data_IF_509710783581
#
_entry.id   IF_509710783581
#
_cell.length_a   1.000
_cell.length_b   1.000
_cell.length_c   1.000
_cell.angle_alpha   90.00
_cell.angle_beta   90.00
_cell.angle_gamma   90.00
#
_symmetry.space_group_name_H-M   'P 1'
#
loop_
_entity.id
_entity.type
_entity.pdbx_description
1 polymer ?
#
# COMPACT_ATOMS: atom_id res chain seq x y z
N UNK A 1 1.04 24.02 6.83
CA UNK A 1 1.47 24.88 6.05
C UNK A 1 2.86 25.45 6.47
N UNK A 2 3.59 26.37 5.86
CA UNK A 2 5.24 26.45 5.83
C UNK A 2 5.06 27.85 7.09
N UNK A 3 4.25 28.11 6.98
CA UNK A 3 3.59 29.30 8.45
C UNK A 3 3.84 28.29 9.56
N UNK A 4 3.04 26.99 9.70
CA UNK A 4 2.51 26.60 10.68
C UNK A 4 4.47 25.99 11.41
N UNK A 5 5.12 25.17 10.26
CA UNK A 5 6.22 24.96 10.94
C UNK A 5 7.03 25.74 10.68
N UNK A 6 7.25 27.13 10.68
CA UNK A 6 8.10 28.07 10.89
C UNK A 6 7.63 28.78 12.29
N UNK A 7 6.32 28.64 12.66
CA UNK A 7 5.57 28.96 14.59
C UNK A 7 6.13 28.06 15.06
N UNK A 8 6.85 26.61 14.24
CA UNK A 8 7.40 25.90 15.37
C UNK A 8 9.06 25.88 15.75
N UNK A 9 9.62 26.72 14.89
CA UNK A 9 11.29 27.28 15.09
C UNK A 9 11.60 26.57 13.55
N UNK A 10 10.99 25.86 13.01
CA UNK A 10 11.21 25.28 11.37
C UNK A 10 11.99 26.39 10.26
N UNK A 11 12.87 26.51 9.71
CA UNK A 11 13.23 26.91 8.68
C UNK A 11 12.95 26.28 7.38
N UNK A 12 12.09 27.09 6.77
CA UNK A 12 10.96 26.70 5.60
C UNK A 12 11.39 27.25 4.43
N UNK A 13 12.12 26.61 3.28
CA UNK A 13 12.57 26.98 1.92
C UNK A 13 11.99 26.34 0.64
N UNK A 14 10.90 26.98 0.47
CA UNK A 14 9.57 26.47 -0.39
C UNK A 14 10.83 27.04 -1.62
N UNK A 15 10.14 25.86 -2.86
CA UNK A 15 10.62 25.68 -4.08
C UNK A 15 11.80 25.78 -4.49
N UNK A 16 12.68 25.00 -3.31
CA UNK A 16 14.43 24.84 -3.03
C UNK A 16 14.04 23.44 -3.81
N UNK A 17 15.35 22.87 -4.52
CA UNK A 17 15.62 21.91 -4.80
C UNK A 17 17.47 21.35 -4.39
N UNK A 18 17.03 20.27 -3.70
CA UNK A 18 18.59 19.71 -2.96
C UNK A 18 19.01 18.96 -4.12
N UNK A 19 20.33 19.17 -4.85
CA UNK A 19 20.98 18.63 -6.11
C UNK A 19 21.41 17.78 -5.97
N UNK A 20 22.58 18.11 -4.79
CA UNK A 20 23.46 17.05 -4.62
C UNK A 20 23.49 17.34 -2.58
N UNK A 21 24.59 16.00 -2.16
CA UNK A 21 24.98 16.08 -0.89
C UNK A 21 25.74 15.30 -0.74
N UNK A 22 26.55 15.54 0.10
CA UNK A 22 28.44 15.33 0.10
C UNK A 22 28.31 14.98 1.87
N UNK A 23 28.42 13.37 1.93
CA UNK A 23 28.27 12.85 3.55
C UNK A 23 29.68 13.29 4.29
N UNK A 24 30.56 13.48 3.61
CA UNK A 24 32.51 13.83 4.06
C UNK A 24 32.23 15.58 4.35
N UNK A 25 31.92 16.03 3.74
CA UNK A 25 31.86 17.63 4.25
C UNK A 25 30.48 17.63 4.81
N UNK A 26 29.66 16.96 4.81
CA UNK A 26 28.20 17.42 5.57
C UNK A 26 27.34 18.40 5.01
N UNK A 27 27.43 18.53 3.82
CA UNK A 27 26.96 19.78 2.84
C UNK A 27 25.71 19.08 1.70
N UNK A 28 24.72 20.16 1.52
CA UNK A 28 24.14 19.63 0.75
C UNK A 28 24.07 21.17 -0.37
N UNK A 29 24.05 20.62 -1.54
CA UNK A 29 23.57 21.76 -2.52
C UNK A 29 22.57 22.05 -2.96
N UNK A 30 21.94 23.45 -3.01
CA UNK A 30 20.20 23.88 -2.99
C UNK A 30 20.57 24.49 -4.17
N UNK A 31 19.31 24.37 -5.19
CA UNK A 31 18.73 25.39 -6.08
C UNK A 31 17.54 26.15 -5.82
N UNK A 32 17.36 27.53 -5.69
CA UNK A 32 16.54 28.41 -5.76
C UNK A 32 15.34 27.87 -7.24
N UNK A 33 14.43 27.57 -7.58
CA UNK A 33 13.84 27.36 -8.50
C UNK A 33 13.54 28.50 -9.22
N UNK A 34 12.88 29.46 -7.81
CA UNK A 34 12.31 31.10 -8.42
C UNK A 34 13.51 31.73 -9.27
N UNK A 35 14.99 31.95 -8.45
CA UNK A 35 15.56 32.80 -9.27
C UNK A 35 16.76 31.70 -9.78
N UNK A 36 16.88 30.74 -9.82
CA UNK A 36 18.03 29.87 -10.40
C UNK A 36 19.28 30.36 -9.75
N UNK A 37 18.92 30.59 -8.16
CA UNK A 37 20.60 30.57 -7.64
C UNK A 37 20.91 29.25 -7.09
N UNK A 38 22.31 28.83 -7.01
CA UNK A 38 22.39 27.73 -6.38
C UNK A 38 23.64 27.97 -5.21
N UNK A 39 23.07 27.37 -3.71
CA UNK A 39 23.95 27.75 -2.51
C UNK A 39 24.39 26.63 -2.08
N UNK A 40 25.36 26.16 -1.36
CA UNK A 40 25.93 25.32 -0.29
C UNK A 40 25.17 25.50 0.72
N UNK A 41 24.89 24.50 1.33
CA UNK A 41 24.43 24.63 3.45
C UNK A 41 24.80 23.25 4.34
N UNK A 42 25.25 23.35 5.13
CA UNK A 42 26.07 22.65 6.46
C UNK A 42 25.00 21.98 7.10
N UNK A 43 24.70 20.91 7.45
CA UNK A 43 24.22 20.20 8.45
C UNK A 43 25.34 19.66 9.10
N UNK A 44 24.55 19.51 10.74
CA UNK A 44 25.19 18.31 11.78
C UNK A 44 24.59 16.60 11.80
N UNK A 45 23.10 17.05 10.98
CA UNK A 45 22.16 15.71 10.79
C UNK A 45 21.52 16.31 9.32
N UNK A 46 21.17 14.98 9.17
CA UNK A 46 20.43 15.44 7.23
C UNK A 46 19.32 13.74 7.86
N UNK A 47 17.89 14.66 7.36
CA UNK A 47 17.08 13.54 7.44
C UNK A 47 16.47 13.51 6.05
N UNK A 48 16.71 12.48 5.27
CA UNK A 48 15.59 11.76 4.11
C UNK A 48 14.47 12.01 3.91
N UNK A 49 13.48 12.70 3.75
CA UNK A 49 11.81 12.36 3.10
C UNK A 49 11.45 12.53 1.98
N UNK A 50 12.35 12.27 0.92
CA UNK A 50 12.21 12.62 -0.60
C UNK A 50 11.13 11.69 -0.83
N UNK A 51 10.80 10.68 -0.36
CA UNK A 51 9.43 10.23 -0.54
C UNK A 51 9.45 8.79 -1.83
N UNK A 52 8.66 9.44 -2.69
CA UNK A 52 8.19 8.08 -4.49
C UNK A 52 8.12 8.79 -5.39
N UNK A 53 8.31 8.25 -6.46
CA UNK A 53 7.60 8.70 -7.86
C UNK A 53 7.13 7.81 -8.25
N UNK A 54 6.52 7.72 -9.08
CA UNK A 54 5.60 6.43 -10.13
C UNK A 54 6.32 5.98 -10.79
N UNK A 55 6.06 4.69 -11.19
CA UNK A 55 6.84 4.33 -12.23
C UNK A 55 6.37 4.47 -13.43
N UNK A 56 7.24 5.33 -14.12
CA UNK A 56 6.85 5.56 -15.62
C UNK A 56 7.59 4.53 -16.89
N UNK A 57 7.14 3.33 -17.12
CA UNK A 57 7.74 2.24 -17.91
C UNK A 57 8.91 3.32 -19.19
N UNK A 58 9.38 2.62 -19.68
CA UNK A 58 10.49 3.34 -20.58
C UNK A 58 9.77 2.27 -22.20
N UNK A 59 8.65 2.93 -21.92
CA UNK A 59 8.15 2.61 -23.70
C UNK A 59 7.52 3.80 -24.32
N UNK A 60 7.09 3.77 -25.68
CA UNK A 60 7.00 4.70 -26.18
C UNK A 60 5.49 5.43 -26.01
N UNK A 61 5.65 6.61 -26.27
CA UNK A 61 5.15 7.65 -26.14
C UNK A 61 4.07 7.70 -24.74
N UNK A 62 4.79 7.45 -24.11
CA UNK A 62 4.35 7.19 -22.10
C UNK A 62 4.29 8.59 -21.45
N UNK A 63 5.13 9.62 -22.52
CA UNK A 63 5.27 10.79 -22.11
C UNK A 63 4.16 11.76 -22.57
N UNK A 64 3.17 11.23 -23.67
CA UNK A 64 2.46 12.06 -24.72
C UNK A 64 0.95 12.86 -23.34
N UNK A 65 0.63 13.79 -24.09
CA UNK A 65 -0.05 14.34 -23.68
C UNK A 65 -1.65 14.12 -23.18
N UNK A 66 -2.08 13.41 -23.28
CA UNK A 66 -3.26 12.00 -22.86
C UNK A 66 -2.64 10.70 -21.87
N UNK A 67 -1.58 11.20 -21.48
CA UNK A 67 -1.18 9.89 -20.47
C UNK A 67 -0.84 10.86 -19.32
N UNK A 68 -1.70 9.90 -18.02
CA UNK A 68 -1.68 11.00 -16.62
C UNK A 68 -0.91 10.27 -15.41
N UNK A 69 -0.31 10.67 -14.73
CA UNK A 69 -0.10 10.31 -13.22
C UNK A 69 -0.80 10.42 -12.18
N UNK A 70 -1.23 9.46 -11.60
CA UNK A 70 -1.61 9.80 -9.93
C UNK A 70 -0.92 9.67 -8.99
N UNK A 71 -0.29 10.45 -8.31
CA UNK A 71 0.65 10.13 -6.92
C UNK A 71 0.60 12.16 -5.86
N UNK A 72 0.35 12.85 -6.60
CA UNK A 72 0.01 14.31 -5.70
C UNK A 72 -0.91 15.00 -6.04
N UNK A 73 -0.63 15.99 -5.39
CA UNK A 73 -2.30 17.34 -5.20
C UNK A 73 -2.36 17.88 -6.60
N UNK A 74 -1.12 17.88 -7.25
CA UNK A 74 -1.04 18.62 -8.90
C UNK A 74 -1.20 17.80 -9.92
N UNK A 75 -0.98 16.28 -9.86
CA UNK A 75 -1.71 14.92 -10.65
C UNK A 75 -3.01 15.28 -10.26
N UNK A 76 -3.57 14.79 -9.40
CA UNK A 76 -4.96 14.91 -8.59
C UNK A 76 -6.08 16.07 -9.17
N UNK A 77 -5.42 16.92 -9.37
CA UNK A 77 -5.84 18.68 -9.68
C UNK A 77 -6.09 18.41 -11.37
N UNK A 78 -4.80 17.85 -12.00
CA UNK A 78 -5.18 18.07 -13.12
C UNK A 78 -5.83 16.75 -13.40
N UNK A 79 -5.90 15.50 -12.99
CA UNK A 79 -6.87 14.22 -13.68
C UNK A 79 -8.57 14.44 -13.26
N UNK A 80 -8.84 15.72 -12.03
CA UNK A 80 -10.21 16.43 -12.21
C UNK A 80 -10.46 17.18 -12.95
N UNK A 81 -9.23 17.87 -13.89
CA UNK A 81 -9.91 18.75 -14.39
C UNK A 81 -10.05 17.62 -15.64
N UNK A 82 -9.01 16.86 -16.56
CA UNK A 82 -9.05 16.63 -17.61
C UNK A 82 -10.24 14.94 -17.83
N UNK A 83 -10.53 14.70 -16.43
CA UNK A 83 -11.70 13.42 -16.49
C UNK A 83 -13.11 14.60 -16.40
N UNK A 84 -13.45 15.95 -16.79
CA UNK A 84 -14.44 16.42 -17.16
C UNK A 84 -15.19 16.24 -17.96
N UNK A 85 -14.30 16.48 -19.02
CA UNK A 85 -14.47 15.60 -20.13
C UNK A 85 -14.51 14.65 -21.31
N UNK A 86 -13.61 13.70 -20.76
CA UNK A 86 -13.37 13.07 -21.12
C UNK A 86 -14.34 11.68 -20.77
N UNK A 87 -14.74 10.78 -21.48
CA UNK A 87 -15.73 10.14 -21.41
C UNK A 87 -15.27 8.41 -21.27
N UNK A 88 -14.18 7.80 -21.97
CA UNK A 88 -13.20 6.72 -22.43
C UNK A 88 -11.69 6.85 -21.45
N UNK A 89 -11.49 5.76 -20.25
CA UNK A 89 -10.59 6.07 -19.73
C UNK A 89 -9.75 5.01 -19.39
N UNK A 90 -8.55 4.83 -19.26
CA UNK A 90 -7.76 3.77 -19.43
C UNK A 90 -6.97 4.10 -17.97
N UNK A 91 -7.41 3.13 -17.29
CA UNK A 91 -6.23 2.82 -15.78
C UNK A 91 -5.73 1.33 -16.12
N UNK A 92 -4.28 1.96 -15.75
CA UNK A 92 -3.29 1.07 -15.99
C UNK A 92 -2.38 0.88 -14.73
N UNK A 93 -2.75 -0.71 -13.98
CA UNK A 93 -2.18 -1.17 -13.00
C UNK A 93 -3.20 -1.33 -12.04
N UNK A 94 -3.80 -2.46 -11.22
CA UNK A 94 -4.74 -3.21 -10.80
C UNK A 94 -4.64 -2.77 -8.64
N UNK A 95 -3.62 -2.37 -9.01
CA UNK A 95 -3.05 -2.03 -7.46
C UNK A 95 -4.36 -0.89 -6.55
N UNK A 96 -4.11 -0.69 -5.26
CA UNK A 96 -4.95 0.16 -4.36
C UNK A 96 -5.31 1.31 -5.31
N UNK A 97 -4.31 2.25 -5.41
CA UNK A 97 -4.64 3.41 -6.59
C UNK A 97 -5.71 3.27 -7.98
N UNK A 98 -5.13 1.97 -8.51
CA UNK A 98 -5.86 2.05 -10.11
C UNK A 98 -7.51 1.76 -10.08
N UNK A 99 -7.52 0.85 -8.62
CA UNK A 99 -9.08 0.66 -8.40
C UNK A 99 -10.04 1.57 -8.31
N UNK A 100 -9.56 2.58 -6.93
CA UNK A 100 -9.92 3.57 -6.56
C UNK A 100 -10.29 4.46 -7.43
N UNK A 101 -9.74 4.82 -8.77
CA UNK A 101 -9.48 5.62 -9.72
C UNK A 101 -10.85 4.90 -10.58
N UNK A 102 -10.84 3.58 -11.12
CA UNK A 102 -11.83 2.43 -11.79
C UNK A 102 -13.19 3.00 -11.34
N UNK A 103 -13.49 2.67 -9.47
CA UNK A 103 -14.75 3.41 -8.48
C UNK A 103 -14.72 4.52 -8.90
N UNK A 104 -13.84 5.52 -8.47
CA UNK A 104 -14.46 6.70 -8.74
C UNK A 104 -15.13 7.02 -10.36
N UNK A 105 -14.29 6.89 -11.50
CA UNK A 105 -14.95 6.98 -12.91
C UNK A 105 -16.02 6.76 -13.10
N UNK A 106 -16.59 5.21 -12.81
CA UNK A 106 -17.33 4.60 -13.03
C UNK A 106 -18.45 4.53 -12.42
N UNK A 107 -18.52 5.63 -10.74
CA UNK A 107 -19.62 6.81 -10.16
C UNK A 107 -19.84 7.59 -10.86
N UNK A 108 -19.09 7.77 -11.93
CA UNK A 108 -19.45 9.35 -12.80
C UNK A 108 -19.98 8.77 -14.17
N UNK A 109 -20.71 7.32 -14.65
CA UNK A 109 -20.97 6.94 -15.34
C UNK A 109 -19.73 7.02 -16.73
N UNK A 110 -18.51 7.29 -16.58
CA UNK A 110 -17.16 6.95 -17.30
C UNK A 110 -17.00 5.37 -17.90
N UNK A 111 -16.87 5.22 -19.06
CA UNK A 111 -16.48 4.48 -19.54
C UNK A 111 -14.84 3.70 -19.42
N UNK A 112 -15.04 2.59 -18.27
CA UNK A 112 -13.34 2.76 -17.98
C UNK A 112 -13.39 1.26 -18.00
N UNK A 113 -11.60 1.45 -18.64
CA UNK A 113 -11.12 -0.09 -18.55
C UNK A 113 -9.80 -0.48 -17.90
N UNK A 114 -10.03 -1.16 -16.87
CA UNK A 114 -8.34 -1.37 -16.00
C UNK A 114 -7.69 -2.25 -17.05
N UNK A 115 -6.53 -2.37 -16.69
CA UNK A 115 -5.66 -3.45 -17.49
C UNK A 115 -4.69 -3.38 -16.33
N UNK A 116 -3.97 -4.44 -16.71
CA UNK A 116 -3.27 -5.34 -15.45
C UNK A 116 -2.10 -6.46 -15.62
N UNK A 117 -0.96 -6.68 -15.97
CA UNK A 117 -0.06 -7.45 -16.26
C UNK A 117 -0.51 -9.00 -15.17
N UNK A 118 -1.11 -9.06 -14.34
CA UNK A 118 -1.61 -9.64 -13.24
C UNK A 118 -3.21 -10.38 -13.51
N UNK A 119 -2.79 -11.41 -13.11
CA UNK A 119 -4.85 -12.06 -13.81
C UNK A 119 -5.32 -11.49 -12.86
N UNK A 120 -5.70 -10.86 -12.39
CA UNK A 120 -6.36 -9.98 -11.32
C UNK A 120 -6.22 -8.90 -10.42
N UNK A 121 -7.25 -7.90 -10.60
CA UNK A 121 -6.75 -6.71 -9.78
C UNK A 121 -6.54 -6.83 -7.67
N UNK A 122 -5.72 -6.01 -7.54
CA UNK A 122 -5.19 -6.21 -6.23
C UNK A 122 -4.65 -7.66 -5.87
N UNK A 123 -4.25 -8.83 -6.43
CA UNK A 123 -3.93 -9.76 -6.41
C UNK A 123 -2.75 -10.10 -5.69
N UNK A 124 -1.71 -8.76 -5.10
CA UNK A 124 -0.46 -8.86 -4.21
C UNK A 124 -1.46 -8.23 -2.96
N UNK A 125 -2.39 -7.65 -2.46
CA UNK A 125 -2.92 -7.67 -1.20
C UNK A 125 -3.91 -8.71 -0.55
N UNK A 126 -4.91 -9.39 -1.59
CA UNK A 126 -6.20 -10.24 -1.01
C UNK A 126 -5.60 -11.55 -2.07
N UNK A 127 -6.53 -12.35 -1.38
CA UNK A 127 -6.46 -13.84 -1.81
C UNK A 127 -7.23 -13.55 -2.96
N UNK A 128 -7.73 -14.61 -3.50
CA UNK A 128 -9.13 -15.29 -4.79
C UNK A 128 -10.02 -14.81 -4.63
N UNK A 129 -10.55 -15.19 -3.74
CA UNK A 129 -11.92 -15.02 -3.42
C UNK A 129 -12.53 -13.85 -2.92
N UNK A 130 -12.10 -13.03 -2.13
CA UNK A 130 -12.20 -11.12 -2.36
C UNK A 130 -11.85 -10.76 -3.72
N UNK A 131 -11.01 -10.72 -4.45
CA UNK A 131 -10.78 -10.15 -5.50
C UNK A 131 -11.69 -10.22 -6.60
N UNK A 132 -11.88 -11.80 -6.77
CA UNK A 132 -13.08 -11.97 -7.83
C UNK A 132 -14.73 -11.30 -7.73
N UNK A 133 -14.90 -11.59 -5.97
CA UNK A 133 -15.89 -10.54 -5.21
C UNK A 133 -16.31 -9.53 -5.76
N UNK A 134 -15.23 -8.72 -4.97
CA UNK A 134 -15.26 -7.19 -5.46
C UNK A 134 -14.96 -6.66 -6.91
N UNK A 135 -14.61 -7.41 -8.10
CA UNK A 135 -14.10 -7.20 -9.42
C UNK A 135 -15.51 -7.70 -9.85
N UNK A 136 -16.44 -8.46 -9.51
CA UNK A 136 -17.58 -8.20 -9.86
C UNK A 136 -18.90 -7.21 -9.62
N UNK A 137 -18.83 -6.56 -8.60
CA UNK A 137 -18.87 -5.14 -7.99
C UNK A 137 -18.96 -4.57 -9.18
N UNK A 138 -17.34 -4.35 -9.18
CA UNK A 138 -16.70 -3.24 -10.60
C UNK A 138 -17.61 -4.31 -11.87
N UNK A 139 -17.67 -5.03 -12.27
CA UNK A 139 -18.54 -5.25 -13.60
C UNK A 139 -20.00 -4.52 -13.78
N UNK A 140 -20.41 -4.82 -12.52
CA UNK A 140 -22.21 -4.62 -11.99
C UNK A 140 -22.35 -2.94 -12.25
N UNK A 141 -20.97 -2.32 -12.07
CA UNK A 141 -21.01 -0.71 -11.92
C UNK A 141 -20.10 -0.39 -13.18
N UNK A 142 -20.31 -1.38 -14.40
CA UNK A 142 -19.73 -0.97 -16.25
C UNK A 142 -17.75 -1.16 -15.94
N UNK A 143 -17.63 -1.27 -15.09
CA UNK A 143 -16.17 -1.64 -15.52
C UNK A 143 -15.75 -2.45 -16.34
N UNK A 144 -14.57 -2.11 -16.98
CA UNK A 144 -14.02 -3.14 -18.00
C UNK A 144 -12.67 -3.87 -17.91
N UNK A 145 -12.42 -4.92 -18.14
CA UNK A 145 -11.19 -5.60 -17.67
C UNK A 145 -10.38 -6.19 -18.70
N UNK A 146 -8.97 -6.10 -18.37
CA UNK A 146 -8.07 -6.29 -19.16
C UNK A 146 -6.88 -7.07 -18.60
N UNK A 147 -6.61 -8.37 -18.09
CA UNK A 147 -6.13 -8.82 -17.37
C UNK A 147 -4.81 -10.08 -18.14
N UNK A 148 -4.08 -10.07 -17.68
CA UNK A 148 -2.52 -10.57 -18.39
C UNK A 148 -2.20 -9.91 -19.50
N UNK A 149 -2.55 -8.67 -19.57
CA UNK A 149 -2.13 -8.13 -20.86
C UNK A 149 -1.08 -7.08 -20.34
N UNK A 150 0.22 -6.91 -20.60
CA UNK A 150 1.55 -5.72 -20.46
C UNK A 150 0.97 -4.55 -21.62
N UNK A 151 1.07 -3.47 -21.20
CA UNK A 151 1.02 -2.68 -21.99
C UNK A 151 2.58 -1.91 -22.23
N UNK A 152 2.52 -2.19 -24.11
CA UNK A 152 3.83 -2.02 -25.13
C UNK A 152 3.62 -0.72 -25.52
N UNK A 153 3.11 0.32 -25.63
CA UNK A 153 2.99 1.95 -25.95
C UNK A 153 1.99 2.58 -25.53
N UNK A 154 1.83 3.79 -26.00
CA UNK A 154 0.70 4.41 -26.29
C UNK A 154 1.01 5.60 -27.64
N UNK A 155 -0.05 5.22 -28.64
CA UNK A 155 -0.19 6.28 -29.48
C UNK A 155 -0.92 7.10 -29.73
N UNK A 156 -0.30 8.35 -28.89
CA UNK A 156 -0.97 9.73 -29.14
C UNK A 156 -1.87 10.67 -30.16
N UNK A 157 -3.18 10.75 -30.15
CA UNK A 157 -3.75 11.30 -31.33
C UNK A 157 -4.72 12.82 -30.78
N UNK A 158 -5.10 13.52 -31.72
CA UNK A 158 -5.38 14.99 -31.61
C UNK A 158 -6.29 15.11 -29.90
N UNK A 159 -7.32 13.84 -30.00
CA UNK A 159 -8.90 13.51 -29.10
C UNK A 159 -8.22 12.14 -28.43
N UNK A 160 -7.28 11.90 -28.25
CA UNK A 160 -7.15 10.84 -27.48
C UNK A 160 -6.02 10.13 -27.43
N UNK A 161 -5.52 8.77 -27.19
CA UNK A 161 -4.82 8.05 -26.83
C UNK A 161 -4.88 6.15 -27.08
N UNK A 162 -4.18 6.10 -27.65
CA UNK A 162 -4.59 4.04 -28.37
C UNK A 162 -3.59 3.50 -27.26
N UNK A 163 -3.49 2.86 -26.49
CA UNK A 163 -3.00 2.16 -25.36
C UNK A 163 -2.97 0.83 -25.86
N UNK A 164 -1.60 0.96 -26.23
CA UNK A 164 -1.33 -0.86 -26.89
C UNK A 164 -0.95 -1.63 -25.95
N UNK A 165 -1.24 -3.02 -26.15
CA UNK A 165 -0.40 -4.48 -24.95
C UNK A 165 -0.54 -4.84 -25.92
N UNK A 166 0.12 -6.51 -25.16
CA UNK A 166 0.75 -7.50 -26.23
C UNK A 166 -0.49 -8.62 -26.58
N UNK A 167 -1.66 -8.00 -26.44
CA UNK A 167 -3.03 -8.80 -26.75
C UNK A 167 -4.01 -7.91 -27.05
N UNK A 168 -3.54 -6.45 -27.48
CA UNK A 168 -4.70 -5.36 -28.02
C UNK A 168 -4.78 -4.14 -27.85
N UNK A 169 -5.44 -3.80 -28.59
CA UNK A 169 -5.54 -2.16 -28.32
C UNK A 169 -6.51 -1.62 -27.90
N UNK A 170 -6.33 -0.27 -27.13
CA UNK A 170 -7.70 0.14 -25.69
C UNK A 170 -7.77 1.31 -26.32
N UNK A 171 -8.59 1.76 -27.14
CA UNK A 171 -8.92 3.61 -27.34
C UNK A 171 -9.22 4.46 -26.21
N UNK A 172 -9.07 5.42 -25.68
CA UNK A 172 -8.96 6.36 -24.85
C UNK A 172 -9.06 7.96 -25.24
N UNK A 173 -9.80 8.58 -24.16
CA UNK A 173 -9.84 10.06 -23.99
C UNK A 173 -8.58 10.73 -23.28
N UNK A 174 -7.93 9.37 -22.09
CA UNK A 174 -7.18 9.61 -21.16
C UNK A 174 -6.60 8.29 -21.05
N UNK A 175 -5.21 8.07 -20.44
CA UNK A 175 -5.01 6.80 -20.26
C UNK A 175 -4.22 7.33 -18.29
N UNK A 176 -4.54 6.31 -17.60
CA UNK A 176 -4.25 6.95 -16.61
C UNK A 176 -2.79 5.85 -15.92
N UNK A 177 -1.29 6.31 -15.78
CA UNK A 177 -0.29 5.22 -14.79
C UNK A 177 -0.93 4.82 -13.52
N UNK A 178 -0.66 3.60 -12.89
CA UNK A 178 -0.69 3.53 -11.65
C UNK A 178 -0.25 2.20 -11.20
N UNK A 179 0.98 2.22 -11.97
CA UNK A 179 2.09 0.58 -11.69
C UNK A 179 3.03 0.58 -10.76
N UNK A 180 2.83 1.32 -9.61
CA UNK A 180 3.24 1.25 -8.26
C UNK A 180 4.45 2.42 -8.49
N UNK A 181 5.31 2.59 -7.47
CA UNK A 181 6.86 3.61 -7.27
C UNK A 181 7.63 3.12 -6.91
N UNK A 182 8.55 4.11 -7.05
CA UNK A 182 10.32 4.29 -6.97
C UNK A 182 10.08 4.92 -6.23
N UNK A 183 11.27 4.56 -4.87
CA UNK A 183 11.51 5.28 -3.82
C UNK A 183 12.53 6.50 -4.66
N UNK A 184 12.61 7.83 -4.24
CA UNK A 184 12.88 9.19 -4.49
C UNK A 184 14.58 9.27 -3.67
N UNK A 185 15.70 8.74 -4.07
CA UNK A 185 16.80 8.07 -3.02
C UNK A 185 18.13 8.66 -4.24
N UNK A 186 17.79 9.08 -5.55
CA UNK A 186 18.78 9.10 -6.39
C UNK A 186 19.97 10.28 -5.84
N UNK A 187 19.57 11.22 -4.43
CA UNK A 187 20.87 11.91 -4.23
C UNK A 187 21.59 11.32 -3.39
N UNK A 188 21.60 10.19 -2.61
CA UNK A 188 22.04 9.07 -1.38
C UNK A 188 22.69 7.79 -2.64
N UNK A 189 22.15 7.51 -3.41
CA UNK A 189 23.26 6.79 -3.95
C UNK A 189 24.80 6.41 -4.05
N UNK A 190 25.11 5.95 -3.69
CA UNK A 190 26.76 5.55 -3.78
C UNK A 190 27.20 5.84 -2.55
N UNK A 191 25.93 6.71 -1.33
CA UNK A 191 26.19 7.59 0.07
C UNK A 191 25.92 6.96 1.07
N UNK A 192 25.08 5.84 0.92
CA UNK A 192 24.67 5.00 2.08
C UNK A 192 23.90 4.00 1.15
N UNK A 193 23.88 2.64 2.42
CA UNK A 193 23.34 1.16 1.91
C UNK A 193 22.42 1.72 1.14
N UNK A 194 21.77 1.21 0.03
CA UNK A 194 20.22 0.95 -0.54
C UNK A 194 20.03 -0.48 -0.52
N UNK A 195 18.76 -0.88 -0.71
CA UNK A 195 17.51 -2.00 -0.75
C UNK A 195 18.23 -1.86 -2.06
N UNK A 196 17.86 -3.38 -2.71
CA UNK A 196 17.75 -3.12 -4.41
C UNK A 196 16.73 -2.74 -5.04
N UNK A 197 15.84 -2.37 -5.24
CA UNK A 197 14.80 -0.92 -5.95
C UNK A 197 15.13 0.18 -5.09
N UNK A 198 16.47 0.80 -4.36
CA UNK A 198 16.82 2.33 -4.57
C UNK A 198 16.31 2.23 -2.94
N UNK A 199 15.55 2.03 -2.39
CA UNK A 199 14.95 2.33 -1.02
C UNK A 199 16.05 2.67 0.06
N UNK A 200 16.23 3.24 0.92
CA UNK A 200 16.99 3.77 1.80
C UNK A 200 17.40 2.55 3.07
N UNK A 201 18.40 1.51 3.31
CA UNK A 201 18.26 0.96 4.53
C UNK A 201 17.99 1.83 6.00
N UNK A 202 17.35 1.74 6.94
CA UNK A 202 17.59 2.56 8.07
C UNK A 202 17.69 1.10 9.15
N UNK A 203 18.37 1.33 10.14
CA UNK A 203 18.54 0.37 11.50
C UNK A 203 17.33 1.19 12.06
N UNK A 204 16.92 0.06 13.42
CA UNK A 204 15.93 0.55 14.16
C UNK A 204 15.30 1.60 14.59
N UNK A 205 16.32 2.73 14.56
CA UNK A 205 16.57 4.33 14.91
C UNK A 205 16.19 4.94 13.42
N UNK A 206 16.15 4.82 12.52
CA UNK A 206 15.57 5.36 11.53
C UNK A 206 17.21 5.23 10.58
N UNK A 207 18.24 5.28 11.30
CA UNK A 207 19.47 6.07 10.67
C UNK A 207 19.97 5.15 9.80
N UNK A 208 20.60 5.45 8.92
CA UNK A 208 20.85 4.86 7.65
C UNK A 208 22.35 4.29 7.72
N UNK A 209 23.23 4.30 7.31
CA UNK A 209 24.41 2.96 7.10
C UNK A 209 25.84 4.70 7.68
N UNK A 210 25.19 5.74 7.31
CA UNK A 210 26.13 7.20 7.55
C UNK A 210 25.40 7.71 9.24
N UNK A 211 26.17 7.88 9.89
CA UNK A 211 25.20 7.89 11.30
C UNK A 211 24.75 9.29 11.47
N UNK A 212 25.16 9.94 10.61
CA UNK A 212 24.48 11.45 10.68
C UNK A 212 23.26 11.58 9.69
N UNK A 213 23.11 10.87 8.95
CA UNK A 213 21.77 10.22 7.99
C UNK A 213 20.95 9.52 8.41
N UNK A 214 19.51 10.57 8.49
CA UNK A 214 18.53 9.25 9.07
C UNK A 214 17.81 9.60 7.44
N UNK A 215 16.67 8.70 7.46
CA UNK A 215 15.33 8.27 6.53
C UNK A 215 14.05 8.23 6.98
N UNK A 216 13.15 8.42 6.36
CA UNK A 216 11.77 8.08 7.02
C UNK A 216 10.70 8.08 6.01
N UNK A 217 10.23 7.22 5.49
CA UNK A 217 8.89 7.35 4.83
C UNK A 217 8.82 6.71 3.71
N UNK A 218 8.45 6.41 2.15
CA UNK A 218 8.51 6.22 1.18
C UNK A 218 9.69 6.17 0.16
N UNK A 219 10.73 6.82 0.86
CA UNK A 219 12.33 6.87 0.54
C UNK A 219 12.95 5.54 1.17
N UNK A 220 12.48 4.97 2.50
CA UNK A 220 13.44 3.96 3.59
C UNK A 220 12.37 2.50 2.78
N UNK A 221 13.29 1.23 2.85
CA UNK A 221 12.61 -0.17 3.39
C UNK A 221 12.40 -0.24 4.55
N UNK A 222 11.50 -0.95 5.26
CA UNK A 222 10.82 -1.32 6.11
C UNK A 222 10.93 -2.29 6.82
N UNK A 223 11.56 -2.43 7.78
CA UNK A 223 11.34 -4.22 8.23
C UNK A 223 9.76 -4.84 8.56
N UNK A 224 9.57 -5.77 7.45
CA UNK A 224 8.16 -6.86 7.64
C UNK A 224 8.24 -7.69 8.51
N UNK A 225 7.49 -7.76 9.50
CA UNK A 225 7.28 -8.04 10.81
C UNK A 225 7.24 -9.40 10.42
N UNK A 226 5.83 -9.75 9.22
CA UNK A 226 5.36 -11.39 8.59
C UNK A 226 6.46 -12.19 8.75
N UNK A 227 7.40 -11.64 7.76
CA UNK A 227 8.72 -12.00 7.32
C UNK A 227 9.66 -12.18 7.94
N UNK A 228 10.05 -11.31 8.77
CA UNK A 228 11.47 -10.87 9.69
C UNK A 228 12.47 -10.17 8.57
N UNK A 229 12.28 -9.81 7.74
CA UNK A 229 13.03 -8.87 6.76
C UNK A 229 12.82 -7.70 6.09
N UNK A 230 13.78 -6.86 5.69
CA UNK A 230 13.54 -5.34 4.95
C UNK A 230 12.53 -5.10 3.63
N UNK A 231 11.58 -5.11 3.50
CA UNK A 231 10.59 -4.65 2.50
C UNK A 231 10.38 -3.57 1.88
N UNK A 232 9.68 -3.34 0.91
CA UNK A 232 9.48 -1.82 0.51
C UNK A 232 8.15 -1.83 0.40
N UNK A 233 7.52 -1.33 1.30
CA UNK A 233 6.34 -0.86 1.72
C UNK A 233 5.86 0.56 1.97
N UNK A 234 5.15 1.31 1.20
CA UNK A 234 5.02 3.10 1.08
C UNK A 234 3.57 2.87 1.39
N UNK A 235 3.93 3.59 2.51
CA UNK A 235 2.35 3.47 3.52
C UNK A 235 2.35 4.55 4.17
N UNK A 236 1.35 6.08 3.93
CA UNK A 236 1.47 6.62 4.82
C UNK A 236 1.92 6.56 6.32
N UNK A 237 0.95 5.55 6.76
CA UNK A 237 0.93 5.14 8.04
C UNK A 237 2.59 4.37 8.43
N UNK A 238 3.52 4.50 7.48
CA UNK A 238 5.00 4.54 8.29
C UNK A 238 5.21 5.34 8.08
N UNK A 239 5.45 6.21 6.77
CA UNK A 239 5.68 7.41 6.75
C UNK A 239 5.72 8.49 8.14
N UNK A 240 4.24 8.47 9.00
CA UNK A 240 4.34 9.40 9.95
C UNK A 240 4.87 8.59 11.19
N UNK A 241 4.53 7.78 11.80
CA UNK A 241 5.44 6.73 12.12
C UNK A 241 7.10 6.85 12.69
N UNK A 242 7.44 6.46 11.23
CA UNK A 242 9.27 6.96 11.28
C UNK A 242 9.45 8.16 10.92
N UNK A 243 8.40 9.39 10.71
CA UNK A 243 9.04 10.46 11.04
C UNK A 243 9.02 11.08 12.15
N UNK A 244 8.20 10.55 13.52
CA UNK A 244 8.30 10.38 14.88
C UNK A 244 9.22 10.13 15.45
N UNK A 245 10.11 8.82 14.88
CA UNK A 245 10.89 8.05 15.34
C UNK A 245 12.10 9.11 15.07
N UNK A 246 12.50 9.70 13.45
CA UNK A 246 13.59 10.37 13.42
C UNK A 246 13.82 11.50 14.53
N UNK A 247 12.65 12.18 14.31
CA UNK A 247 12.70 13.50 15.22
C UNK A 247 13.07 13.25 16.75
N UNK A 248 12.58 12.39 17.81
CA UNK A 248 13.03 11.38 18.61
C UNK A 248 14.53 11.46 18.76
N UNK A 249 15.43 10.62 17.54
CA UNK A 249 16.48 9.85 17.61
C UNK A 249 17.29 10.94 17.30
N UNK A 250 17.08 12.04 16.71
CA UNK A 250 18.03 12.83 16.54
C UNK A 250 18.90 13.47 17.41
N UNK A 251 18.97 13.76 18.57
CA UNK A 251 19.25 13.93 19.78
C UNK A 251 19.98 12.52 20.76
N UNK A 252 20.15 11.36 20.08
CA UNK A 252 20.25 10.21 20.47
C UNK A 252 19.28 8.87 20.45
N UNK A 253 19.66 7.60 20.34
CA UNK A 253 18.97 6.66 19.76
C UNK A 253 17.91 5.88 20.76
N UNK A 254 16.43 6.58 21.38
CA UNK A 254 16.16 6.32 22.47
C UNK A 254 14.42 5.52 22.31
N UNK A 255 14.06 5.98 20.70
CA UNK A 255 12.55 4.89 20.45
C UNK A 255 13.14 4.03 19.02
N UNK A 256 12.31 2.76 19.00
CA UNK A 256 12.64 2.37 18.18
C UNK A 256 11.49 2.01 17.18
N UNK A 257 12.14 1.75 15.59
CA UNK A 257 10.83 1.21 14.96
C UNK A 257 10.79 -0.03 15.39
N UNK A 258 8.91 -0.47 15.55
CA UNK A 258 8.32 -2.13 15.80
C UNK A 258 8.37 -2.99 14.06
N UNK A 259 8.27 -2.00 13.27
CA UNK A 259 8.59 -2.67 11.98
C UNK A 259 7.13 -2.63 11.68
N UNK A 260 6.70 -2.91 10.21
CA UNK A 260 5.28 -2.97 9.83
C UNK A 260 4.61 -4.46 9.56
N UNK A 261 3.38 -4.35 9.62
CA UNK A 261 2.72 -5.69 8.79
C UNK A 261 1.79 -5.56 7.77
N UNK A 262 2.20 -4.07 7.09
CA UNK A 262 1.30 -3.99 5.91
C UNK A 262 0.03 -3.61 5.70
N UNK A 263 -0.55 -3.51 7.16
CA UNK A 263 -1.92 -3.46 7.34
C UNK A 263 -2.16 -1.93 6.21
N UNK A 264 -3.86 -2.55 5.69
CA UNK A 264 -4.29 -1.32 4.79
C UNK A 264 -5.75 -1.68 4.53
N UNK A 265 -6.72 -0.73 4.28
CA UNK A 265 -8.13 -1.26 3.63
C UNK A 265 -8.66 -0.40 2.48
N UNK A 266 -9.64 -0.73 1.92
CA UNK A 266 -10.60 0.12 0.89
C UNK A 266 -12.13 -0.10 1.29
N UNK A 267 -12.68 1.09 0.52
CA UNK A 267 -13.72 1.09 0.98
C UNK A 267 -14.13 0.86 -0.94
N UNK A 268 -14.79 0.22 -1.76
CA UNK A 268 -14.95 -0.09 -3.02
C UNK A 268 -16.68 -0.04 -2.87
N UNK A 269 -17.52 0.57 -3.32
CA UNK A 269 -18.97 0.69 -3.66
C UNK A 269 -19.53 0.63 -2.48
N UNK A 270 -18.97 1.07 -1.24
CA UNK A 270 -19.52 0.69 0.33
C UNK A 270 -18.78 -0.52 0.53
N UNK A 271 -18.33 -1.25 -0.08
CA UNK A 271 -17.79 -2.74 0.48
C UNK A 271 -16.42 -2.59 1.17
N UNK A 272 -16.19 -2.47 2.48
CA UNK A 272 -14.99 -2.52 2.99
C UNK A 272 -14.14 -4.29 2.75
N UNK A 273 -12.77 -3.34 2.59
CA UNK A 273 -11.97 -4.66 2.28
C UNK A 273 -10.86 -4.50 3.24
N UNK A 274 -10.27 -5.35 4.06
CA UNK A 274 -8.86 -5.05 4.94
C UNK A 274 -8.21 -6.18 5.31
N UNK A 275 -6.56 -5.78 5.01
CA UNK A 275 -5.89 -6.80 5.23
C UNK A 275 -4.49 -6.16 6.36
N UNK A 276 -4.41 -7.47 6.63
CA UNK A 276 -2.84 -7.22 7.19
C UNK A 276 -2.01 -8.95 7.54
N UNK A 277 -0.64 -8.77 6.70
CA UNK A 277 0.28 -9.31 7.05
C UNK A 277 0.41 -9.84 5.47
N UNK A 278 0.62 -11.85 5.58
CA UNK A 278 0.82 -12.39 4.26
C UNK A 278 -0.98 -13.16 3.67
N UNK A 279 -0.78 -12.85 2.32
CA UNK A 279 -1.79 -13.95 2.05
C UNK A 279 -1.08 -15.27 2.02
N UNK A 280 -2.23 -16.31 1.54
CA UNK A 280 -2.10 -17.33 1.60
C UNK A 280 -0.41 -17.99 0.63
N UNK A 281 -0.68 -17.34 -0.66
CA UNK A 281 0.35 -17.29 -1.72
C UNK A 281 1.54 -16.53 -1.20
N UNK A 282 1.89 -15.30 -1.16
CA UNK A 282 2.82 -14.66 -0.56
C UNK A 282 3.62 -15.32 0.71
N UNK A 283 3.09 -15.50 1.86
CA UNK A 283 3.32 -16.99 2.74
C UNK A 283 4.55 -18.03 1.94
N UNK A 284 3.65 -18.80 0.84
CA UNK A 284 4.07 -19.45 0.48
C UNK A 284 5.42 -19.45 -0.09
N UNK A 285 5.28 -18.04 -0.78
CA UNK A 285 6.76 -17.48 -1.79
C UNK A 285 7.54 -17.40 -0.79
N UNK A 286 7.46 -16.34 0.28
CA UNK A 286 8.45 -16.16 1.20
C UNK A 286 8.73 -17.48 2.04
N UNK A 287 8.13 -18.55 1.61
CA UNK A 287 9.35 -19.93 2.08
C UNK A 287 8.07 -20.74 3.33
N UNK A 288 6.88 -20.31 3.88
CA UNK A 288 6.70 -20.80 4.97
C UNK A 288 5.88 -21.99 4.68
N UNK A 289 5.98 -23.14 5.15
CA UNK A 289 4.36 -24.09 5.15
C UNK A 289 3.31 -23.78 5.87
N UNK A 290 3.02 -22.45 5.25
CA UNK A 290 1.79 -21.81 5.34
C UNK A 290 -0.04 -22.77 5.03
N UNK A 291 -0.59 -22.42 5.77
CA UNK A 291 -1.90 -23.43 5.75
C UNK A 291 -3.39 -21.79 5.59
N UNK A 292 -4.22 -21.62 5.12
CA UNK A 292 -5.15 -20.77 5.43
C UNK A 292 -6.66 -21.43 5.76
N UNK A 293 -7.60 -20.95 6.20
CA UNK A 293 -8.87 -20.82 5.95
C UNK A 293 -9.94 -19.77 6.02
N UNK A 294 -10.82 -20.06 5.48
CA UNK A 294 -11.64 -19.04 4.49
C UNK A 294 -13.17 -19.56 5.34
N UNK A 295 -13.76 -18.66 5.76
CA UNK A 295 -14.87 -18.38 6.78
C UNK A 295 -15.59 -17.29 6.24
N UNK A 296 -17.43 -17.21 6.53
CA UNK A 296 -18.33 -16.21 6.06
C UNK A 296 -19.31 -16.67 7.21
N UNK A 297 -19.53 -15.31 7.95
CA UNK A 297 -20.44 -15.86 9.00
C UNK A 297 -20.99 -13.92 9.76
N UNK A 298 -22.16 -14.14 9.99
CA UNK A 298 -22.82 -12.89 10.52
C UNK A 298 -21.84 -12.02 11.55
N UNK A 299 -21.90 -11.21 10.97
CA UNK A 299 -20.72 -9.87 12.19
C UNK A 299 -21.77 -9.89 13.14
N UNK A 300 -22.97 -9.93 13.46
CA UNK A 300 -23.81 -10.29 15.22
C UNK A 300 -24.50 -11.44 14.66
N UNK A 301 -25.72 -11.32 15.99
CA UNK A 301 -26.30 -12.41 15.94
C UNK A 301 -28.14 -12.32 15.03
N UNK A 302 -28.45 -13.44 14.05
CA UNK A 302 -29.56 -12.85 13.33
C UNK A 302 -30.81 -12.91 13.68
N UNK A 303 -30.84 -12.62 14.86
CA UNK A 303 -32.11 -12.43 16.12
C UNK A 303 -32.15 -11.15 16.02
N UNK A 304 -31.28 -10.16 15.78
CA UNK A 304 -31.26 -8.82 15.41
C UNK A 304 -31.74 -7.97 14.58
N UNK A 305 -32.52 -6.94 14.17
CA UNK A 305 -33.21 -6.39 13.23
C UNK A 305 -32.90 -6.35 12.24
N UNK A 306 -31.13 -5.95 11.44
CA UNK A 306 -30.12 -6.12 10.77
C UNK A 306 -28.97 -6.81 10.71
N UNK A 307 -28.18 -7.73 9.73
CA UNK A 307 -26.98 -8.09 10.25
C UNK A 307 -26.12 -8.06 8.98
N UNK A 308 -25.11 -8.75 8.51
CA UNK A 308 -24.43 -8.80 7.30
C UNK A 308 -23.15 -9.49 7.19
N UNK A 309 -23.09 -10.09 6.00
CA UNK A 309 -22.00 -11.47 6.37
C UNK A 309 -20.76 -10.87 6.40
N UNK A 310 -19.49 -11.28 6.65
CA UNK A 310 -18.06 -10.76 6.69
C UNK A 310 -17.49 -12.22 6.50
N UNK A 311 -16.89 -12.02 5.00
CA UNK A 311 -16.14 -12.65 4.55
C UNK A 311 -14.79 -12.39 5.42
N UNK A 312 -14.19 -13.96 5.85
CA UNK A 312 -12.47 -13.95 6.72
C UNK A 312 -11.67 -14.76 6.14
N UNK A 313 -10.44 -14.68 6.25
CA UNK A 313 -9.41 -15.56 5.80
C UNK A 313 -8.02 -15.17 6.83
N UNK A 314 -7.63 -16.46 7.67
CA UNK A 314 -6.33 -16.45 8.23
C UNK A 314 -5.93 -16.98 7.52
N UNK A 315 -4.16 -16.70 7.76
CA UNK A 315 -2.74 -17.32 7.41
C UNK A 315 -2.18 -17.20 8.48
N UNK A 316 -1.75 -18.97 8.66
CA UNK A 316 -0.66 -19.10 9.61
C UNK A 316 0.23 -20.09 9.00
N UNK A 317 1.59 -20.32 9.97
CA UNK A 317 2.61 -21.65 9.50
C UNK A 317 1.68 -22.76 10.59
N UNK A 318 2.09 -23.52 9.52
CA UNK A 318 1.74 -25.22 10.07
C UNK A 318 2.43 -25.47 11.34
N UNK A 319 3.99 -25.22 11.55
CA UNK A 319 4.34 -25.29 12.27
C UNK A 319 4.69 -24.99 13.45
N UNK A 320 4.77 -23.62 13.38
CA UNK A 320 4.96 -22.78 14.61
C UNK A 320 3.44 -22.47 15.34
N UNK A 321 2.31 -22.53 14.21
CA UNK A 321 0.83 -22.33 14.58
C UNK A 321 0.65 -20.57 14.70
N UNK A 322 2.18 -19.70 14.60
CA UNK A 322 1.67 -18.34 14.46
C UNK A 322 0.89 -17.62 13.05
N UNK A 323 0.22 -16.57 13.51
CA UNK A 323 -0.90 -15.91 12.73
C UNK A 323 0.61 -15.41 11.59
N UNK A 324 0.51 -15.83 10.69
CA UNK A 324 1.25 -15.03 9.08
C UNK A 324 0.29 -13.77 8.40
N UNK A 325 -1.17 -13.80 8.86
CA UNK A 325 -1.49 -12.39 8.09
C UNK A 325 -3.13 -12.88 8.05
N UNK A 326 -4.61 -12.06 8.01
CA UNK A 326 -5.71 -12.23 7.50
C UNK A 326 -6.50 -11.20 6.67
N UNK A 327 -7.18 -11.24 6.60
CA UNK A 327 -8.04 -10.55 5.65
C UNK A 327 -9.65 -10.53 5.55
N UNK A 328 -10.43 -9.31 5.61
CA UNK A 328 -11.55 -8.92 5.80
C UNK A 328 -12.44 -8.40 4.98
N UNK A 329 -13.43 -8.52 4.58
CA UNK A 329 -14.60 -8.05 3.20
C UNK A 329 -15.96 -7.93 3.84
N UNK A 330 -16.59 -7.01 3.55
CA UNK A 330 -18.08 -6.77 4.63
C UNK A 330 -18.58 -5.33 3.83
N UNK A 331 -19.89 -5.34 3.68
CA UNK A 331 -20.62 -4.11 3.55
C UNK A 331 -20.40 -3.20 4.73
N UNK A 332 -20.43 -3.81 6.32
CA UNK A 332 -20.31 -3.68 7.28
C UNK A 332 -18.92 -3.27 7.45
N UNK A 333 -18.64 -2.13 8.49
CA UNK A 333 -17.47 -1.91 8.86
C UNK A 333 -16.56 -2.49 9.19
N UNK A 334 -15.49 -3.15 9.27
CA UNK A 334 -14.28 -4.45 9.76
C UNK A 334 -13.40 -3.81 9.44
N UNK A 335 -12.97 -2.58 9.67
CA UNK A 335 -11.60 -2.16 9.35
C UNK A 335 -10.92 -2.42 10.94
N UNK A 336 -11.53 -2.36 11.95
CA UNK A 336 -10.54 -2.92 13.40
C UNK A 336 -10.21 -3.70 13.03
N UNK A 337 -10.67 -5.18 12.29
CA UNK A 337 -10.33 -6.51 12.60
C UNK A 337 -8.92 -6.61 11.90
N UNK A 338 -8.56 -5.73 10.96
CA UNK A 338 -6.81 -5.59 10.43
C UNK A 338 -6.26 -4.97 11.11
N UNK A 339 -6.67 -4.97 12.29
CA UNK A 339 -5.84 -4.25 13.61
C UNK A 339 -5.40 -5.11 15.02
N UNK A 340 -6.23 -5.99 15.17
CA UNK A 340 -6.46 -7.45 15.29
C UNK A 340 -5.56 -8.38 14.87
N UNK A 341 -5.53 -8.61 13.71
CA UNK A 341 -4.66 -9.14 13.10
C UNK A 341 -2.99 -9.02 13.05
N UNK A 342 -3.16 -7.43 13.24
CA UNK A 342 -1.96 -6.82 13.20
C UNK A 342 -1.34 -7.06 14.50
N UNK A 343 -1.86 -6.87 15.85
CA UNK A 343 -1.66 -7.03 17.08
C UNK A 343 -0.97 -8.84 17.40
N UNK A 344 -1.82 -9.37 16.45
CA UNK A 344 -1.25 -10.96 16.53
C UNK A 344 0.01 -11.05 15.85
N UNK A 345 0.17 -10.85 14.71
CA UNK A 345 1.53 -10.91 14.24
C UNK A 345 2.73 -10.00 15.33
N UNK A 346 2.33 -8.86 15.06
CA UNK A 346 3.42 -7.78 15.67
C UNK A 346 3.93 -9.09 17.26
N UNK A 347 3.29 -9.89 18.18
CA UNK A 347 3.35 -10.26 19.44
C UNK A 347 3.63 -11.87 19.14
N UNK A 348 3.67 -12.35 17.87
CA UNK A 348 3.60 -13.77 17.45
C UNK A 348 2.60 -14.57 17.63
N UNK A 349 1.59 -14.19 18.11
CA UNK A 349 0.51 -14.66 18.67
C UNK A 349 0.22 -16.05 17.76
N UNK A 350 -0.59 -17.32 18.10
CA UNK A 350 -0.85 -18.76 17.51
C UNK A 350 -2.84 -18.23 17.12
N UNK A 351 -2.65 -19.39 16.19
CA UNK A 351 -4.32 -19.48 16.19
C UNK A 351 -5.24 -19.81 17.18
N UNK A 352 -4.40 -20.33 18.17
CA UNK A 352 -5.00 -21.21 19.31
C UNK A 352 -5.32 -19.76 20.36
N UNK A 353 -4.46 -18.99 20.69
CA UNK A 353 -4.65 -17.78 20.73
C UNK A 353 -6.07 -16.65 20.52
N UNK A 354 -5.94 -16.68 19.45
CA UNK A 354 -7.17 -16.00 18.47
C UNK A 354 -8.33 -16.88 18.58
N UNK A 355 -8.62 -18.04 18.61
CA UNK A 355 -9.54 -18.94 18.66
C UNK A 355 -10.57 -18.52 20.21
N UNK A 356 -9.61 -17.95 21.20
CA UNK A 356 -10.40 -17.90 22.72
C UNK A 356 -10.28 -16.98 23.21
N UNK A 357 -8.63 -15.94 22.73
CA UNK A 357 -9.08 -14.13 23.44
C UNK A 357 -10.50 -13.76 24.00
N UNK A 358 -10.20 -13.47 24.98
CA UNK A 358 -11.75 -12.23 25.31
C UNK A 358 -11.42 -11.30 24.25
N UNK A 359 -12.89 -11.43 23.69
CA UNK A 359 -13.46 -10.31 23.51
C UNK A 359 -15.02 -9.45 23.73
N UNK A 360 -14.82 -8.33 23.55
CA UNK A 360 -16.51 -7.49 23.83
C UNK A 360 -17.72 -8.87 23.06
N UNK A 361 -18.53 -8.51 24.19
CA UNK A 361 -20.01 -9.15 23.35
C UNK A 361 -21.33 -8.41 23.95
N UNK A 362 -22.09 -7.78 22.74
CA UNK A 362 -22.80 -6.99 22.87
C UNK A 362 -23.76 -7.28 21.95
N UNK A 363 -24.76 -8.04 21.64
CA UNK A 363 -26.03 -7.93 20.51
C UNK A 363 -25.79 -7.09 19.39
N UNK A 364 -25.94 -5.86 19.62
CA UNK A 364 -25.75 -4.74 19.11
C UNK A 364 -24.31 -4.69 18.03
N UNK A 365 -23.60 -5.08 18.77
CA UNK A 365 -21.89 -5.37 18.32
C UNK A 365 -21.48 -6.69 17.98
N UNK A 366 -21.71 -7.68 18.51
CA UNK A 366 -20.87 -8.71 18.08
C UNK A 366 -21.67 -10.25 18.77
N UNK A 367 -21.32 -11.08 18.03
CA UNK A 367 -21.75 -12.47 18.95
C UNK A 367 -21.12 -13.11 20.15
N UNK A 368 -21.68 -14.05 20.62
CA UNK A 368 -20.82 -14.41 22.36
C UNK A 368 -19.62 -14.63 21.52
N UNK A 369 -19.36 -15.35 20.34
CA UNK A 369 -17.87 -15.27 20.42
C UNK A 369 -17.68 -14.29 19.10
N UNK A 370 -17.11 -13.51 18.97
CA UNK A 370 -16.65 -12.58 17.76
C UNK A 370 -16.26 -13.13 16.50
N UNK A 371 -16.79 -12.68 15.62
CA UNK A 371 -16.54 -12.70 14.39
C UNK A 371 -14.44 -13.47 13.81
N UNK A 372 -14.09 -12.53 14.71
CA UNK A 372 -12.58 -12.90 14.57
C UNK A 372 -12.03 -14.03 15.50
N UNK A 373 -12.79 -14.46 16.87
CA UNK A 373 -12.93 -15.91 17.92
C UNK A 373 -12.96 -17.22 16.48
N UNK A 374 -14.07 -16.66 15.95
CA UNK A 374 -14.49 -18.09 14.99
C UNK A 374 -13.85 -18.22 13.87
N UNK A 375 -13.24 -17.25 12.86
CA UNK A 375 -12.10 -17.55 12.45
C UNK A 375 -10.76 -18.42 13.05
N UNK A 376 -10.09 -17.85 14.22
CA UNK A 376 -9.47 -18.78 15.20
C UNK A 376 -10.03 -20.28 14.97
N UNK A 377 -10.94 -19.94 15.72
CA UNK A 377 -11.98 -21.34 15.82
C UNK A 377 -11.23 -22.50 14.72
N UNK A 378 -12.37 -21.83 13.21
CA UNK A 378 -12.11 -22.45 12.38
C UNK A 378 -10.37 -22.70 11.69
N UNK A 379 -9.52 -21.80 11.95
CA UNK A 379 -8.37 -22.36 11.95
C UNK A 379 -7.82 -23.36 12.58
N UNK A 380 -7.75 -23.46 13.77
CA UNK A 380 -7.59 -24.58 14.63
C UNK A 380 -8.02 -25.92 14.69
N UNK A 381 -9.02 -25.93 14.24
CA UNK A 381 -10.13 -27.48 13.20
C UNK A 381 -9.71 -27.39 12.27
N UNK A 382 -9.07 -26.74 11.00
CA UNK A 382 -8.51 -26.64 9.92
C UNK A 382 -6.95 -27.69 10.07
N UNK A 383 -6.48 -27.05 11.20
CA UNK A 383 -4.76 -27.28 11.62
C UNK A 383 -4.92 -29.04 11.78
N UNK A 384 -5.72 -28.86 12.69
CA UNK A 384 -5.80 -30.26 13.55
C UNK A 384 -6.66 -31.27 12.44
N UNK A 385 -7.20 -31.35 11.59
CA UNK A 385 -7.46 -31.81 10.25
C UNK A 385 -6.11 -32.04 9.39
N UNK A 386 -5.51 -31.14 9.56
CA UNK A 386 -4.29 -31.62 8.83
C UNK A 386 -2.80 -32.54 8.93
N UNK A 387 -3.09 -32.08 10.35
CA UNK A 387 -2.03 -32.60 11.89
C UNK A 387 -2.59 -34.40 11.54
N UNK A 388 -3.41 -34.68 11.42
CA UNK A 388 -4.29 -36.27 10.99
C UNK A 388 -4.33 -36.58 9.62
N UNK A 389 -3.57 -36.17 8.36
CA UNK A 389 -3.92 -36.41 7.02
C UNK A 389 -2.02 -36.92 7.10
N UNK A 390 -0.39 -36.05 7.88
CA UNK A 390 0.38 -36.15 7.73
C UNK A 390 1.11 -37.00 8.68
#
# INVERSE_FOLDING_TARGET
SPEQLAAMGATVHMQHNVTDIDPKTKTVTVTDLVTGETKTDHYDKLVDTTGSWPVIPPIEGVDGPHVYLCKNYHHAKELFNVAKDAQRIVVIGGGYIGVELVEAYTRQNKNVTLIDGSPRMLHKYFDREYTERIQQEFVDHGANFAFDQRVTGFENHENGVTVKTDKGNYEADIAILCVGFRPNTDLLKGKVKLHDNGAIITNEYMQSSDPDIYAAGDSTAVHYNPTGKDAYIPLATNAIRQGTIVGTNLFGNTMRDMGTQSSSGLNLYGTTMVSSGLTLENAKEAGFDAAAVTVEDNYRPEFMPTTTPVLMTLVWDKKTRQILGGQFMSKHDVSQSANIISLCIQDKHTIDYLAFVDMLFQPHFDRPFNYVNILGQAAVKKQAELEKKS
#
